data_IF_914519301288
#
_entry.id   IF_914519301288
#
_cell.length_a   1.000
_cell.length_b   1.000
_cell.length_c   1.000
_cell.angle_alpha   90.00
_cell.angle_beta   90.00
_cell.angle_gamma   90.00
#
_symmetry.space_group_name_H-M   'P 1'
#
loop_
_entity.id
_entity.type
_entity.pdbx_description
1 polymer ?
#
# COMPACT_ATOMS: atom_id res chain seq x y z
N UNK A 1 -10.17 5.40 -14.26
CA UNK A 1 -8.69 4.78 -13.63
C UNK A 1 -7.52 5.53 -13.94
N UNK A 2 -6.63 5.51 -12.98
CA UNK A 2 -5.05 6.27 -12.65
C UNK A 2 -4.69 5.17 -13.49
N UNK A 3 -3.78 5.81 -14.58
CA UNK A 3 -2.59 4.85 -15.18
C UNK A 3 -1.11 5.04 -14.13
N UNK A 4 -0.98 4.41 -13.54
CA UNK A 4 -0.05 4.27 -12.59
C UNK A 4 0.96 3.34 -13.06
N UNK A 5 2.60 3.95 -13.15
CA UNK A 5 3.83 3.35 -14.01
C UNK A 5 4.84 3.71 -12.73
N UNK A 6 5.74 2.47 -12.40
CA UNK A 6 6.55 2.60 -11.51
C UNK A 6 7.96 2.90 -12.50
N UNK A 7 8.52 4.02 -11.80
CA UNK A 7 9.68 4.39 -12.91
C UNK A 7 10.91 4.20 -12.24
N UNK A 8 10.79 4.39 -10.83
CA UNK A 8 12.08 4.27 -10.06
C UNK A 8 12.09 3.20 -8.34
N UNK A 9 12.67 1.91 -8.29
CA UNK A 9 12.41 1.80 -7.18
C UNK A 9 13.68 1.57 -6.28
N UNK A 10 14.38 1.69 -5.35
CA UNK A 10 15.34 1.19 -4.35
C UNK A 10 15.19 0.70 -2.72
N UNK A 11 15.81 0.22 -2.99
CA UNK A 11 15.94 -0.86 -1.37
C UNK A 11 17.39 -1.11 -0.61
N UNK A 12 17.24 -0.65 0.69
CA UNK A 12 18.27 -1.05 1.55
C UNK A 12 18.09 -2.34 2.83
N UNK A 13 19.07 -2.70 3.02
CA UNK A 13 18.94 -3.50 4.36
C UNK A 13 17.71 -4.51 4.27
N UNK A 14 18.00 -5.53 3.09
CA UNK A 14 17.22 -6.35 3.03
C UNK A 14 18.15 -8.10 2.70
N UNK A 15 17.80 -8.52 3.27
CA UNK A 15 18.79 -10.34 3.10
C UNK A 15 20.31 -10.03 3.24
N UNK A 16 21.03 -9.64 1.96
CA UNK A 16 22.43 -9.83 1.92
C UNK A 16 22.56 -8.51 1.20
N UNK A 17 21.41 -7.74 0.98
CA UNK A 17 21.84 -6.21 0.19
C UNK A 17 21.89 -5.58 1.99
N UNK A 18 23.19 -4.92 1.64
CA UNK A 18 23.81 -4.19 2.96
C UNK A 18 23.86 -2.43 2.13
N UNK A 19 23.71 -2.40 0.76
CA UNK A 19 23.59 -0.64 0.46
C UNK A 19 22.46 -1.13 -0.98
N UNK A 20 22.27 0.68 -0.75
CA UNK A 20 20.76 0.89 -1.48
C UNK A 20 21.51 0.11 -3.27
N UNK A 21 20.40 -0.84 -3.51
CA UNK A 21 20.05 -0.89 -5.04
C UNK A 21 18.30 -0.31 -5.50
N UNK A 22 18.93 0.04 -6.60
CA UNK A 22 17.96 1.07 -7.25
C UNK A 22 18.03 0.60 -8.77
N UNK A 23 16.32 0.42 -8.92
CA UNK A 23 15.93 -0.37 -10.61
C UNK A 23 15.17 0.81 -11.00
N UNK A 24 15.99 1.59 -12.09
CA UNK A 24 14.96 2.29 -13.05
C UNK A 24 14.47 1.09 -14.03
N UNK A 25 12.89 2.07 -14.17
CA UNK A 25 11.98 1.35 -15.45
C UNK A 25 12.25 2.64 -16.05
N UNK A 26 12.86 3.22 -16.48
CA UNK A 26 12.82 4.46 -17.09
C UNK A 26 14.17 5.17 -17.91
N UNK A 27 13.97 6.04 -18.72
CA UNK A 27 14.84 6.24 -20.01
C UNK A 27 15.48 7.98 -18.63
N UNK A 28 16.67 8.33 -18.20
CA UNK A 28 16.81 9.39 -17.63
C UNK A 28 16.31 10.59 -18.10
N UNK A 29 15.44 10.95 -19.06
CA UNK A 29 15.24 12.08 -18.92
C UNK A 29 14.02 11.68 -19.91
N UNK A 30 12.28 12.22 -18.67
CA UNK A 30 11.21 11.97 -18.52
C UNK A 30 10.90 13.35 -19.54
N UNK A 31 10.50 12.84 -21.34
CA UNK A 31 10.20 13.86 -21.74
C UNK A 31 8.49 14.22 -21.78
N UNK A 32 7.78 15.35 -22.50
CA UNK A 32 6.75 15.84 -22.74
C UNK A 32 5.13 14.50 -22.37
N UNK A 33 5.44 13.83 -23.29
CA UNK A 33 5.00 12.29 -23.16
C UNK A 33 5.48 11.02 -22.86
N UNK A 34 5.67 10.54 -21.38
CA UNK A 34 6.46 9.54 -21.12
C UNK A 34 5.95 7.99 -21.87
N UNK A 35 7.08 7.66 -22.71
CA UNK A 35 6.34 6.05 -23.54
C UNK A 35 6.88 5.41 -22.20
N UNK A 36 5.41 4.86 -21.65
CA UNK A 36 4.88 3.72 -20.64
C UNK A 36 5.69 2.29 -21.03
N UNK A 37 5.79 2.02 -22.62
CA UNK A 37 5.75 0.78 -23.36
C UNK A 37 7.38 0.62 -23.24
N UNK A 38 8.42 1.52 -23.33
CA UNK A 38 9.37 1.55 -23.49
C UNK A 38 9.77 1.32 -21.74
N UNK A 39 11.01 0.30 -21.69
CA UNK A 39 11.25 -0.04 -20.55
C UNK A 39 10.82 -0.32 -19.40
N UNK A 40 9.54 -1.15 -19.78
CA UNK A 40 8.96 -1.41 -18.20
C UNK A 40 8.71 -2.83 -18.12
N UNK A 41 10.19 -3.66 -18.82
CA UNK A 41 10.37 -4.60 -17.94
C UNK A 41 12.14 -4.67 -17.78
N UNK A 42 12.52 -5.15 -16.82
CA UNK A 42 13.80 -5.39 -16.10
C UNK A 42 14.06 -6.73 -15.60
N UNK A 43 15.13 -7.21 -16.01
CA UNK A 43 15.26 -8.63 -15.80
C UNK A 43 16.89 -7.95 -14.26
N UNK A 44 16.70 -9.24 -13.35
CA UNK A 44 17.80 -9.05 -12.39
C UNK A 44 18.39 -10.50 -12.38
N UNK A 45 19.90 -9.93 -13.04
CA UNK A 45 20.88 -11.37 -13.03
C UNK A 45 21.42 -11.08 -11.67
N UNK A 46 22.40 -12.11 -11.14
CA UNK A 46 23.43 -12.58 -10.58
C UNK A 46 23.44 -14.21 -9.82
N UNK A 47 24.78 -13.78 -8.87
CA UNK A 47 24.87 -15.20 -8.37
C UNK A 47 23.58 -15.52 -7.33
N UNK A 48 23.50 -16.57 -7.07
CA UNK A 48 22.66 -17.29 -5.83
C UNK A 48 23.17 -16.62 -4.39
N UNK A 49 22.34 -16.17 -3.88
CA UNK A 49 22.57 -15.60 -2.09
C UNK A 49 22.77 -13.84 -3.00
N UNK A 50 22.95 -13.57 -3.68
CA UNK A 50 23.04 -11.88 -4.12
C UNK A 50 22.22 -11.03 -3.82
N UNK A 51 21.17 -11.40 -3.34
CA UNK A 51 20.06 -10.64 -3.07
C UNK A 51 18.65 -10.37 -3.89
N UNK A 52 18.73 -10.93 -5.07
CA UNK A 52 17.63 -10.95 -6.28
C UNK A 52 16.30 -11.11 -5.70
N UNK A 53 16.28 -12.20 -4.70
CA UNK A 53 14.86 -12.32 -3.82
C UNK A 53 14.59 -11.52 -3.07
N UNK A 54 15.73 -10.42 -2.40
CA UNK A 54 15.08 -9.57 -1.06
C UNK A 54 14.42 -8.42 -2.15
N UNK A 55 14.97 -8.08 -2.91
CA UNK A 55 14.19 -7.12 -3.75
C UNK A 55 12.38 -7.57 -4.66
N UNK A 56 12.65 -8.54 -4.61
CA UNK A 56 11.26 -9.04 -5.12
C UNK A 56 10.21 -8.83 -3.61
N UNK A 57 11.28 -9.90 -2.52
CA UNK A 57 9.76 -9.78 -1.19
C UNK A 57 9.93 -8.25 -0.51
N UNK A 58 10.83 -7.03 -0.83
CA UNK A 58 10.85 -5.72 -0.89
C UNK A 58 9.60 -4.95 -1.07
N UNK A 59 9.04 -5.34 -2.47
CA UNK A 59 8.51 -4.87 -3.08
C UNK A 59 6.60 -5.58 -2.50
N UNK A 60 6.83 -6.35 -2.27
CA UNK A 60 5.85 -7.47 -1.47
C UNK A 60 5.57 -6.42 0.26
N UNK A 61 6.70 -6.28 1.02
CA UNK A 61 6.64 -5.64 1.69
C UNK A 61 5.93 -3.76 1.71
N UNK A 62 6.52 -3.17 0.92
CA UNK A 62 6.08 -2.37 0.68
C UNK A 62 4.42 -1.78 0.21
N UNK A 63 3.96 -2.30 -0.61
CA UNK A 63 2.53 -2.94 -0.73
C UNK A 63 2.00 -3.52 0.41
N UNK A 64 2.26 -4.77 0.92
CA UNK A 64 1.75 -4.48 2.52
C UNK A 64 1.13 -3.18 3.53
N UNK A 65 2.46 -2.34 3.90
CA UNK A 65 3.13 -1.08 4.27
C UNK A 65 1.74 -0.07 3.82
N UNK A 66 1.65 0.28 2.32
CA UNK A 66 0.73 0.79 1.79
C UNK A 66 -0.93 0.64 2.00
N UNK A 67 -1.36 -0.50 1.69
CA UNK A 67 -2.59 -1.17 2.01
C UNK A 67 -3.45 -1.61 3.12
N UNK A 68 -2.55 -2.42 3.74
CA UNK A 68 -2.47 -2.99 5.04
C UNK A 68 -2.36 -2.16 6.45
N UNK A 69 -3.21 -1.36 7.24
CA UNK A 69 -3.11 -1.03 8.35
C UNK A 69 -2.59 -1.78 9.49
N UNK A 70 -2.82 -3.20 9.59
CA UNK A 70 -2.55 -4.12 10.27
C UNK A 70 -1.10 -4.87 10.26
N UNK A 71 -0.47 -4.57 8.99
CA UNK A 71 0.53 -5.30 8.63
C UNK A 71 1.78 -5.37 9.91
N UNK A 72 2.05 -4.37 10.16
CA UNK A 72 3.21 -4.46 11.30
C UNK A 72 2.77 -5.36 12.80
N UNK A 73 1.29 -4.96 12.90
CA UNK A 73 0.69 -5.47 13.95
C UNK A 73 0.72 -7.02 14.16
N UNK A 74 0.93 -7.87 12.60
CA UNK A 74 0.90 -9.60 12.56
C UNK A 74 2.02 -10.02 13.48
N UNK A 75 2.34 -10.88 14.06
CA UNK A 75 3.85 -11.61 14.72
C UNK A 75 4.39 -12.36 13.71
N UNK A 76 3.20 -12.89 12.00
CA UNK A 76 4.06 -13.30 11.39
C UNK A 76 4.58 -12.89 10.54
N UNK A 77 4.51 -11.27 10.37
CA UNK A 77 5.08 -10.37 9.52
C UNK A 77 6.18 -9.28 10.22
N UNK A 78 6.16 -9.74 11.48
CA UNK A 78 7.41 -8.88 12.57
C UNK A 78 8.22 -10.24 12.68
N UNK A 79 7.65 -11.89 12.29
CA UNK A 79 9.12 -12.57 12.19
C UNK A 79 9.76 -13.10 11.26
N UNK A 80 8.88 -12.28 10.00
CA UNK A 80 9.25 -12.17 8.92
C UNK A 80 10.40 -11.38 8.45
N UNK A 81 9.78 -10.41 8.97
CA UNK A 81 10.80 -8.76 8.92
C UNK A 81 12.16 -9.47 9.72
N UNK A 82 11.80 -10.27 10.65
CA UNK A 82 13.00 -10.18 11.90
C UNK A 82 14.31 -11.67 10.71
N UNK A 83 13.58 -12.27 10.19
CA UNK A 83 14.63 -12.98 9.37
C UNK A 83 15.05 -12.59 7.94
N UNK A 84 14.63 -11.94 7.30
CA UNK A 84 14.94 -10.72 6.07
C UNK A 84 15.41 -9.22 6.23
N UNK A 85 14.97 -9.00 6.99
CA UNK A 85 16.15 -7.71 7.79
C UNK A 85 17.37 -7.89 7.77
N UNK A 86 18.40 -7.31 6.81
CA UNK A 86 19.97 -7.52 6.80
C UNK A 86 20.24 -7.05 8.01
N UNK A 87 20.85 -7.90 9.20
CA UNK A 87 21.37 -7.94 10.33
C UNK A 87 22.54 -6.73 10.69
N UNK A 88 22.84 -6.46 9.90
CA UNK A 88 24.34 -5.33 9.50
C UNK A 88 23.99 -3.78 9.73
N UNK A 89 22.76 -3.78 8.89
CA UNK A 89 22.31 -2.71 8.13
C UNK A 89 20.92 -2.34 9.56
N UNK A 90 20.13 -2.94 10.06
CA UNK A 90 19.95 -2.91 11.31
C UNK A 90 18.11 -2.40 10.71
N UNK A 91 17.97 -1.98 9.88
CA UNK A 91 16.70 -0.76 9.25
C UNK A 91 16.71 -1.29 7.61
N UNK A 92 15.14 -1.55 6.92
CA UNK A 92 14.53 -1.67 5.79
C UNK A 92 13.94 0.14 5.42
N UNK A 93 14.76 0.09 4.56
CA UNK A 93 14.63 1.14 3.65
C UNK A 93 13.91 1.20 2.19
N UNK A 94 12.99 1.55 2.15
CA UNK A 94 12.41 1.40 0.60
C UNK A 94 11.92 2.53 0.32
N UNK A 95 12.20 3.01 -1.22
CA UNK A 95 11.29 3.86 -1.96
C UNK A 95 11.47 4.07 -3.23
N UNK A 96 10.37 4.49 -3.35
CA UNK A 96 9.39 4.00 -4.62
C UNK A 96 9.20 5.27 -5.86
N UNK A 97 9.44 6.06 -6.77
CA UNK A 97 8.88 6.68 -7.82
C UNK A 97 8.24 6.15 -8.54
N UNK A 98 6.94 6.90 -8.74
CA UNK A 98 5.59 6.29 -10.08
C UNK A 98 5.18 7.60 -10.37
N UNK A 99 4.65 7.32 -11.78
CA UNK A 99 3.84 8.51 -11.85
C UNK A 99 2.73 8.18 -12.17
N UNK A 100 1.68 9.08 -12.02
CA UNK A 100 0.45 8.52 -12.35
C UNK A 100 -0.57 9.88 -13.28
N UNK A 101 -1.10 9.36 -14.10
CA UNK A 101 -2.12 10.30 -15.12
C UNK A 101 -3.83 10.35 -14.59
N UNK A 102 -3.88 11.63 -14.33
CA UNK A 102 -5.08 12.19 -14.34
C UNK A 102 -5.67 13.15 -15.52
N UNK A 103 -6.46 12.28 -15.67
CA UNK A 103 -6.70 13.30 -17.16
C UNK A 103 -5.68 13.73 -17.90
N UNK A 104 -5.82 15.26 -17.91
CA UNK A 104 -4.30 16.07 -18.74
C UNK A 104 -3.21 16.02 -18.13
N UNK A 105 -3.47 15.74 -16.49
CA UNK A 105 -2.10 16.06 -16.05
C UNK A 105 -1.45 14.75 -15.57
N UNK A 106 -0.09 14.59 -15.94
CA UNK A 106 0.70 13.79 -14.87
C UNK A 106 1.44 14.47 -13.66
N UNK A 107 1.28 13.32 -12.65
CA UNK A 107 1.90 13.58 -11.26
C UNK A 107 2.52 12.36 -11.27
N UNK A 108 3.97 13.40 -10.83
CA UNK A 108 5.40 12.22 -10.36
C UNK A 108 5.14 12.27 -8.64
N UNK A 109 5.01 10.78 -8.38
CA UNK A 109 5.36 10.47 -6.89
C UNK A 109 6.75 10.34 -6.56
N UNK A 110 7.24 10.49 -4.95
CA UNK A 110 8.39 9.72 -4.41
C UNK A 110 7.96 9.18 -3.29
N UNK A 111 7.53 8.10 -2.80
CA UNK A 111 6.82 7.59 -1.62
C UNK A 111 8.43 6.91 -0.80
N UNK A 112 8.50 7.07 0.14
CA UNK A 112 9.64 6.46 0.91
C UNK A 112 9.27 6.18 2.62
N UNK A 113 9.69 4.84 2.93
CA UNK A 113 9.41 4.10 4.12
C UNK A 113 10.56 3.30 4.44
N UNK A 114 10.87 3.69 6.11
CA UNK A 114 12.18 2.74 6.56
C UNK A 114 11.68 2.41 8.02
N UNK A 115 11.19 0.86 7.75
CA UNK A 115 11.36 0.06 9.32
C UNK A 115 12.52 -0.03 10.14
N UNK A 116 12.65 0.38 11.56
CA UNK A 116 13.65 -0.35 12.31
C UNK A 116 12.70 -0.83 13.35
N UNK A 117 14.11 -1.32 14.48
CA UNK A 117 13.71 -1.96 15.62
C UNK A 117 13.77 -1.20 16.92
N UNK A 118 12.38 -0.95 17.20
CA UNK A 118 12.08 -0.29 18.90
C UNK A 118 12.91 -0.75 19.70
N UNK A 119 12.52 -0.27 21.17
CA UNK A 119 13.05 -0.96 22.31
C UNK A 119 12.55 -2.30 22.85
N UNK A 120 11.50 -2.45 22.09
CA UNK A 120 10.80 -4.00 22.63
C UNK A 120 11.19 -4.81 21.51
N UNK A 121 12.21 -4.80 20.31
CA UNK A 121 12.23 -5.77 19.53
C UNK A 121 11.69 -5.61 18.25
N UNK A 122 10.26 -4.95 18.15
CA UNK A 122 9.01 -5.22 16.92
C UNK A 122 10.40 -3.73 16.02
N UNK A 123 9.60 -4.47 14.18
CA UNK A 123 9.87 -3.52 13.42
C UNK A 123 8.44 -2.52 13.27
N UNK A 124 8.94 -1.48 13.57
CA UNK A 124 8.07 -0.22 13.69
C UNK A 124 8.50 1.53 12.49
N UNK A 125 7.71 1.82 11.79
CA UNK A 125 7.93 2.53 10.98
C UNK A 125 8.95 3.85 11.93
N UNK A 126 10.07 3.83 11.15
CA UNK A 126 11.25 5.19 11.85
C UNK A 126 10.81 6.21 11.32
N UNK A 127 10.60 6.35 9.98
CA UNK A 127 10.40 7.24 9.05
C UNK A 127 9.70 6.85 7.30
N UNK A 128 8.70 7.68 7.30
CA UNK A 128 7.70 7.67 5.65
C UNK A 128 7.65 9.64 5.67
N UNK A 129 7.48 9.22 4.22
CA UNK A 129 7.86 10.33 3.22
C UNK A 129 6.99 10.55 2.01
N UNK A 130 5.88 11.34 2.07
CA UNK A 130 5.67 11.29 0.33
C UNK A 130 5.62 12.53 0.30
N UNK A 131 6.04 12.58 -1.49
CA UNK A 131 6.29 13.80 -2.14
C UNK A 131 5.44 14.05 -3.41
N UNK A 132 5.46 15.12 -3.89
CA UNK A 132 4.78 14.84 -5.23
C UNK A 132 5.36 16.23 -6.22
N UNK A 133 4.99 16.40 -7.40
CA UNK A 133 5.56 17.46 -8.22
C UNK A 133 4.67 17.00 -9.83
N UNK A 134 4.46 18.13 -10.40
CA UNK A 134 3.83 18.01 -11.75
C UNK A 134 5.09 17.26 -12.72
N UNK A 135 4.98 16.39 -12.82
CA UNK A 135 5.88 16.32 -13.99
C UNK A 135 6.08 16.54 -15.44
N UNK A 136 5.63 17.06 -15.85
CA UNK A 136 5.69 17.86 -17.53
C UNK A 136 6.21 19.42 -17.12
N UNK A 137 6.19 19.56 -15.87
CA UNK A 137 6.47 21.17 -15.65
C UNK A 137 8.15 21.00 -15.57
N UNK A 138 9.13 21.66 -16.35
CA UNK A 138 10.30 21.73 -15.79
C UNK A 138 10.58 22.53 -14.05
N UNK A 139 9.80 23.65 -14.28
CA UNK A 139 10.13 25.07 -12.98
C UNK A 139 9.52 23.99 -11.63
N UNK A 140 8.83 22.71 -12.21
CA UNK A 140 7.80 22.07 -10.36
C UNK A 140 9.07 20.83 -9.71
N UNK A 141 9.16 21.47 -8.53
CA UNK A 141 10.07 21.05 -7.48
C UNK A 141 8.92 20.31 -6.72
N UNK A 142 9.85 19.14 -5.94
CA UNK A 142 9.18 17.85 -5.47
C UNK A 142 8.74 18.68 -4.04
N UNK A 143 7.30 18.36 -3.77
CA UNK A 143 6.34 19.06 -2.82
C UNK A 143 6.27 18.51 -1.90
N UNK A 144 6.28 18.38 -0.34
CA UNK A 144 6.17 17.51 0.52
C UNK A 144 4.74 17.13 1.02
N UNK A 145 4.05 16.32 0.70
CA UNK A 145 2.59 16.42 1.39
C UNK A 145 2.78 15.81 2.66
N UNK A 146 3.06 14.81 2.84
CA UNK A 146 3.55 14.62 4.47
C UNK A 146 4.84 14.24 4.33
N UNK A 147 5.55 14.58 5.98
CA UNK A 147 6.58 13.32 5.86
C UNK A 147 6.31 13.09 8.09
N UNK A 148 6.44 12.13 8.35
CA UNK A 148 6.60 11.43 9.75
C UNK A 148 7.91 10.50 10.54
N UNK A 149 8.29 10.88 11.34
CA UNK A 149 9.55 10.33 12.18
C UNK A 149 9.00 9.89 12.97
N UNK A 150 9.25 8.85 13.84
CA UNK A 150 9.33 7.85 14.73
C UNK A 150 7.70 7.99 15.29
N UNK A 151 6.27 8.23 14.31
CA UNK A 151 5.43 8.12 15.04
C UNK A 151 5.12 10.03 15.04
N UNK A 152 5.61 10.52 15.05
CA UNK A 152 5.38 11.67 14.80
C UNK A 152 5.05 12.55 13.45
N UNK A 153 3.99 13.78 13.19
CA UNK A 153 3.66 13.81 12.08
C UNK A 153 5.18 15.57 12.24
N UNK A 154 6.46 15.19 11.28
CA UNK A 154 6.90 16.67 11.40
C UNK A 154 6.22 17.68 10.21
N UNK A 155 5.68 17.01 9.00
CA UNK A 155 5.60 17.83 7.91
C UNK A 155 3.83 17.09 7.66
N UNK A 156 3.43 17.96 7.61
CA UNK A 156 1.96 17.82 6.82
C UNK A 156 1.21 18.67 5.89
N UNK A 157 0.87 18.80 4.62
CA UNK A 157 0.45 19.94 3.98
C UNK A 157 -1.09 20.91 4.66
N UNK A 158 -0.68 21.94 4.95
CA UNK A 158 -1.94 22.81 5.66
C UNK A 158 -1.46 22.53 7.42
N UNK A 159 -0.54 21.37 7.72
CA UNK A 159 -0.16 21.71 9.09
C UNK A 159 0.23 23.08 9.96
N UNK A 160 0.56 23.89 9.37
CA UNK A 160 1.02 25.26 9.44
C UNK A 160 0.23 26.45 10.43
N UNK A 161 -0.98 25.70 9.21
CA UNK A 161 -2.58 26.92 8.95
C UNK A 161 -3.16 25.98 10.09
N UNK A 162 -2.85 25.32 10.85
CA UNK A 162 -4.19 24.79 11.69
C UNK A 162 -5.35 24.11 11.10
N UNK A 163 -5.48 23.21 9.99
CA UNK A 163 -6.19 23.14 9.15
C UNK A 163 -6.82 22.04 9.54
N UNK A 164 -8.80 22.09 9.81
CA UNK A 164 -9.12 21.28 10.73
C UNK A 164 -9.55 19.62 10.29
N UNK A 165 -9.04 20.07 8.98
CA UNK A 165 -8.86 18.25 8.03
C UNK A 165 -7.82 17.33 8.96
N UNK A 166 -6.60 18.55 8.75
CA UNK A 166 -5.53 18.07 9.18
C UNK A 166 -4.99 17.53 10.54
N UNK A 167 -6.16 18.27 11.36
CA UNK A 167 -6.19 18.68 12.73
C UNK A 167 -6.86 17.00 13.33
N UNK A 168 -7.97 16.93 12.15
CA UNK A 168 -8.69 15.34 12.70
C UNK A 168 -7.96 14.23 12.14
N UNK A 169 -7.23 14.53 10.95
CA UNK A 169 -6.07 13.09 10.64
C UNK A 169 -5.50 12.61 11.93
N UNK A 170 -4.34 13.83 12.13
CA UNK A 170 -3.72 13.78 13.75
C UNK A 170 -4.23 12.90 14.58
N UNK A 171 -5.13 13.19 14.78
CA UNK A 171 -6.09 13.02 16.39
C UNK A 171 -6.34 11.40 15.70
N UNK A 172 -7.28 11.02 14.58
CA UNK A 172 -7.52 9.52 14.36
C UNK A 172 -6.48 8.83 14.15
N UNK A 173 -5.28 9.17 14.19
CA UNK A 173 -3.85 8.44 13.45
C UNK A 173 -3.13 8.55 14.59
N UNK A 174 -3.17 8.89 16.02
CA UNK A 174 -2.35 9.37 16.63
C UNK A 174 -2.09 8.06 17.50
N UNK A 175 -0.87 7.91 17.73
CA UNK A 175 -0.19 6.42 18.23
C UNK A 175 -0.22 5.45 17.30
N UNK A 176 -0.62 5.39 16.26
CA UNK A 176 -0.68 4.33 15.29
C UNK A 176 0.04 4.51 13.99
N UNK A 177 0.56 5.89 14.23
CA UNK A 177 1.63 5.76 12.78
C UNK A 177 2.79 5.09 12.75
N UNK A 178 3.10 4.93 14.21
CA UNK A 178 4.35 3.49 14.56
C UNK A 178 4.15 2.19 13.95
N UNK A 179 2.73 1.52 13.87
CA UNK A 179 2.73 0.26 13.19
C UNK A 179 1.78 0.33 12.25
N UNK A 180 1.23 1.37 11.95
CA UNK A 180 0.44 1.63 10.55
C UNK A 180 0.84 2.62 9.25
N UNK A 181 1.49 2.56 8.18
CA UNK A 181 1.50 3.80 7.54
C UNK A 181 0.38 4.62 7.54
N UNK A 182 0.65 6.03 7.51
CA UNK A 182 0.22 7.12 6.83
C UNK A 182 -0.81 7.08 6.23
N UNK A 183 -0.14 6.56 5.04
CA UNK A 183 -0.91 6.09 3.63
C UNK A 183 -2.55 5.54 4.11
N UNK A 184 -1.93 4.35 4.78
CA UNK A 184 -2.91 3.04 4.98
C UNK A 184 -4.31 3.65 5.83
N UNK A 185 -3.68 4.07 7.41
CA UNK A 185 -4.65 5.05 8.11
C UNK A 185 -5.44 6.01 7.47
N UNK A 186 -4.42 6.80 7.13
CA UNK A 186 -5.24 8.17 6.19
C UNK A 186 -6.62 7.40 5.11
N UNK A 187 -6.19 6.70 4.34
CA UNK A 187 -6.96 6.28 3.38
C UNK A 187 -8.46 5.51 4.13
N UNK A 188 -8.09 4.70 5.11
CA UNK A 188 -9.41 3.95 5.54
C UNK A 188 -10.18 4.88 6.26
N UNK A 189 -9.44 5.72 7.61
CA UNK A 189 -10.01 6.43 8.33
C UNK A 189 -10.89 7.85 7.69
N UNK A 190 -10.52 8.15 6.74
CA UNK A 190 -11.26 9.56 6.03
C UNK A 190 -12.02 8.98 5.33
N UNK A 191 -11.91 7.43 4.25
CA UNK A 191 -12.55 7.34 2.71
C UNK A 191 -13.80 6.17 3.56
N UNK A 192 -13.41 5.45 4.02
CA UNK A 192 -14.06 4.15 4.56
C UNK A 192 -14.76 4.19 6.10
N UNK A 193 -14.34 5.25 7.06
CA UNK A 193 -15.09 5.33 8.19
C UNK A 193 -16.51 5.98 7.41
N UNK A 194 -17.67 5.67 7.97
CA UNK A 194 -18.87 5.31 7.50
C UNK A 194 -19.69 6.61 8.28
N UNK A 195 -18.83 7.14 9.21
CA UNK A 195 -18.89 9.01 9.63
C UNK A 195 -19.25 9.30 8.59
N UNK A 196 -18.82 10.17 7.33
CA UNK A 196 -19.08 10.69 6.17
C UNK A 196 -18.20 12.09 6.74
N UNK A 197 -16.96 11.55 7.41
CA UNK A 197 -16.32 13.44 7.84
C UNK A 197 -15.65 13.41 6.34
N UNK A 198 -15.34 12.82 5.55
CA UNK A 198 -14.87 13.32 4.31
C UNK A 198 -15.68 14.33 3.46
N UNK A 199 -16.69 13.62 3.66
CA UNK A 199 -17.78 15.25 2.77
C UNK A 199 -17.64 16.25 3.78
N UNK A 200 -17.62 16.87 4.47
CA UNK A 200 -17.47 18.03 5.66
C UNK A 200 -15.81 18.55 4.13
N UNK A 201 -15.26 17.68 4.31
CA UNK A 201 -13.97 18.52 3.79
C UNK A 201 -13.91 18.63 2.25
N UNK A 202 -14.71 18.09 1.12
CA UNK A 202 -14.76 18.20 0.01
C UNK A 202 -14.24 19.49 -0.62
N UNK A 203 -14.94 20.33 -0.24
CA UNK A 203 -14.75 22.05 -0.93
C UNK A 203 -13.24 22.66 -0.14
N UNK A 204 -12.82 21.79 0.89
CA UNK A 204 -11.42 22.35 1.82
C UNK A 204 -10.46 21.33 0.65
N UNK A 205 -9.67 22.99 0.27
CA UNK A 205 -8.12 22.45 -0.80
C UNK A 205 -6.94 21.61 -0.20
N UNK A 206 -7.18 21.74 1.26
CA UNK A 206 -6.18 21.13 2.07
C UNK A 206 -6.41 19.42 2.28
N UNK A 207 -8.09 19.04 2.35
CA UNK A 207 -7.94 17.77 2.23
C UNK A 207 -8.04 17.61 0.79
N UNK A 208 -8.61 18.04 -0.33
CA UNK A 208 -8.69 17.88 -1.50
C UNK A 208 -6.61 17.33 -2.24
N UNK A 209 -5.79 18.01 -1.86
CA UNK A 209 -4.30 17.72 -2.25
C UNK A 209 -3.69 16.33 -1.42
N UNK A 210 -4.34 16.54 -0.06
CA UNK A 210 -4.04 14.92 1.08
C UNK A 210 -4.73 13.92 0.31
N UNK A 211 -6.03 14.15 0.31
CA UNK A 211 -6.72 12.79 -0.36
C UNK A 211 -6.73 12.13 -1.57
N UNK A 212 -6.36 12.96 -2.41
CA UNK A 212 -5.70 12.78 -4.10
C UNK A 212 -4.35 12.05 -3.82
N UNK A 213 -3.13 12.47 -3.11
CA UNK A 213 -2.40 12.16 -3.28
C UNK A 213 -2.05 10.67 -2.71
N UNK A 214 -3.12 10.18 -1.44
CA UNK A 214 -2.89 9.28 -0.54
C UNK A 214 -3.77 8.09 -2.13
N UNK A 215 -4.91 8.68 -2.13
CA UNK A 215 -5.81 7.80 -2.78
C UNK A 215 -4.97 6.95 -4.03
N UNK A 216 -4.06 8.01 -4.75
CA UNK A 216 -2.94 7.81 -6.01
C UNK A 216 -1.88 6.62 -5.31
N UNK A 217 -1.54 7.55 -4.26
CA UNK A 217 -0.68 6.09 -3.40
C UNK A 217 -0.82 4.78 -2.77
N UNK A 218 -2.29 4.78 -2.50
CA UNK A 218 -2.99 3.32 -2.28
C UNK A 218 -3.57 2.93 -3.48
N UNK A 219 -3.88 3.83 -4.31
CA UNK A 219 -4.18 3.05 -6.00
C UNK A 219 -3.18 2.18 -6.09
N UNK A 220 -1.61 3.02 -5.96
CA UNK A 220 -0.06 2.59 -6.77
C UNK A 220 0.08 0.79 -5.39
N UNK A 221 -0.28 1.14 -4.48
CA UNK A 221 0.09 0.16 -3.74
C UNK A 221 -1.01 -1.51 -3.84
N UNK A 222 -2.51 -1.26 -4.52
CA UNK A 222 -3.13 -2.05 -5.23
C UNK A 222 -2.54 -2.65 -6.22
N UNK A 223 -1.88 -2.18 -7.19
CA UNK A 223 -1.44 -2.87 -8.51
C UNK A 223 -0.13 -3.24 -8.30
N UNK A 224 0.73 -3.25 -6.81
CA UNK A 224 1.99 -3.60 -6.86
C UNK A 224 1.31 -5.22 -6.44
N UNK A 225 1.69 -6.30 -7.90
CA UNK A 225 1.39 -7.34 -7.80
C UNK A 225 2.74 -8.13 -7.77
N UNK A 226 2.74 -9.25 -6.76
CA UNK A 226 4.49 -10.08 -6.81
C UNK A 226 4.21 -11.34 -6.32
N UNK A 227 4.83 -12.12 -7.20
CA UNK A 227 4.67 -13.31 -7.58
C UNK A 227 5.73 -14.08 -7.06
N UNK A 228 5.96 -14.71 -5.82
CA UNK A 228 7.39 -15.16 -5.19
C UNK A 228 6.84 -17.19 -5.26
N UNK A 229 7.88 -18.12 -5.78
CA UNK A 229 8.03 -19.19 -6.43
C UNK A 229 7.61 -19.93 -4.57
N UNK A 230 6.79 -20.84 -5.00
CA UNK A 230 6.71 -21.59 -3.42
C UNK A 230 7.41 -22.22 -2.62
N UNK A 231 8.55 -22.56 -3.54
CA UNK A 231 9.73 -23.43 -3.25
C UNK A 231 10.33 -22.37 -2.22
N UNK A 232 10.07 -20.79 -1.84
CA UNK A 232 10.79 -20.10 -1.04
C UNK A 232 9.68 -20.63 0.57
N UNK A 233 10.38 -20.57 1.59
CA UNK A 233 9.83 -20.90 2.27
C UNK A 233 8.79 -19.46 3.17
N UNK A 234 8.84 -18.48 2.15
CA UNK A 234 7.93 -17.42 2.36
C UNK A 234 6.48 -18.01 1.86
N UNK A 235 5.73 -18.17 2.93
CA UNK A 235 4.39 -18.50 2.78
C UNK A 235 4.27 -16.91 2.42
N UNK A 236 3.14 -16.47 1.54
CA UNK A 236 3.05 -14.79 1.26
C UNK A 236 1.85 -14.66 2.44
N UNK A 237 2.27 -13.45 3.24
CA UNK A 237 1.20 -12.91 4.13
C UNK A 237 -0.40 -12.64 3.42
N UNK A 238 -1.20 -13.64 3.92
CA UNK A 238 -2.64 -13.54 3.21
C UNK A 238 -3.24 -12.48 4.34
N UNK A 239 -3.73 -11.78 3.70
CA UNK A 239 -4.83 -10.48 4.95
C UNK A 239 -5.58 -11.69 5.80
N UNK A 240 -6.20 -12.57 5.82
CA UNK A 240 -6.80 -13.58 5.49
C UNK A 240 -7.35 -13.76 7.23
N UNK A 241 -6.13 -13.25 8.22
CA UNK A 241 -6.61 -13.32 9.61
C UNK A 241 -7.20 -12.13 10.10
N UNK A 242 -7.20 -10.58 9.43
CA UNK A 242 -8.06 -9.61 9.67
C UNK A 242 -9.51 -9.84 9.68
N UNK A 243 -9.72 -10.60 8.78
CA UNK A 243 -11.23 -10.80 8.56
C UNK A 243 -12.30 -11.76 9.49
N UNK A 244 -11.41 -12.34 10.34
CA UNK A 244 -11.89 -13.40 10.81
C UNK A 244 -12.23 -13.34 12.64
N UNK A 245 -11.45 -12.30 13.25
CA UNK A 245 -11.50 -12.15 14.59
C UNK A 245 -12.04 -10.85 15.01
N UNK A 246 -13.41 -10.47 14.46
CA UNK A 246 -14.09 -9.17 15.17
C UNK A 246 -15.42 -9.59 15.34
N UNK A 247 -15.46 -9.85 16.84
CA UNK A 247 -16.65 -10.65 17.35
C UNK A 247 -17.78 -9.73 17.02
N UNK A 248 -17.58 -8.17 16.30
CA UNK A 248 -18.44 -7.21 16.53
C UNK A 248 -19.34 -6.61 15.58
N UNK A 249 -20.63 -6.87 15.45
CA UNK A 249 -21.55 -7.09 14.08
C UNK A 249 -21.30 -5.71 12.52
N UNK A 250 -21.25 -4.28 13.23
CA UNK A 250 -21.11 -3.67 12.48
C UNK A 250 -19.38 -3.68 12.01
N UNK A 251 -18.33 -3.84 12.69
CA UNK A 251 -17.14 -3.74 12.06
C UNK A 251 -17.54 -5.22 11.08
N UNK A 252 -17.84 -6.38 10.97
CA UNK A 252 -18.03 -7.34 10.14
C UNK A 252 -18.62 -6.66 8.79
N UNK A 253 -19.99 -6.09 9.19
CA UNK A 253 -20.20 -5.31 8.45
C UNK A 253 -19.16 -4.62 7.65
N UNK A 254 -19.11 -3.44 7.77
CA UNK A 254 -17.59 -2.76 7.08
C UNK A 254 -16.56 -3.76 6.24
N UNK A 255 -16.58 -4.44 6.88
CA UNK A 255 -15.48 -5.67 5.92
C UNK A 255 -15.82 -6.17 5.05
N UNK A 256 -16.96 -6.77 5.11
CA UNK A 256 -17.92 -6.97 4.40
C UNK A 256 -18.16 -6.72 3.15
N UNK A 257 -18.17 -4.98 3.35
CA UNK A 257 -18.81 -4.13 2.12
C UNK A 257 -17.03 -3.62 1.44
N UNK A 258 -16.20 -3.84 2.47
CA UNK A 258 -14.76 -3.62 1.92
C UNK A 258 -13.72 -5.12 1.15
N UNK A 259 -14.77 -6.51 1.15
CA UNK A 259 -14.64 -7.30 0.83
C UNK A 259 -15.23 -7.33 -0.81
N UNK A 260 -16.18 -6.84 -0.41
CA UNK A 260 -17.50 -7.22 -2.02
C UNK A 260 -16.52 -6.14 -2.75
N UNK A 261 -16.60 -5.02 -2.30
CA UNK A 261 -15.52 -3.33 -2.84
C UNK A 261 -14.65 -4.40 -3.55
N UNK A 262 -13.72 -5.46 -3.58
CA UNK A 262 -12.67 -5.73 -3.90
C UNK A 262 -12.62 -6.68 -4.42
N UNK A 263 -13.90 -7.95 -4.30
CA UNK A 263 -14.38 -8.59 -4.99
C UNK A 263 -14.60 -7.57 -6.65
N UNK A 264 -16.18 -6.85 -6.28
CA UNK A 264 -16.09 -6.19 -7.74
C UNK A 264 -14.71 -5.83 -8.46
N UNK A 265 -13.93 -5.25 -8.03
CA UNK A 265 -12.71 -4.51 -8.07
C UNK A 265 -11.38 -5.73 -9.48
N UNK A 266 -12.01 -7.08 -8.37
CA UNK A 266 -11.17 -8.21 -9.08
C UNK A 266 -11.90 -8.67 -9.82
N UNK A 267 -13.14 -8.50 -10.09
CA UNK A 267 -14.28 -9.23 -11.41
C UNK A 267 -13.95 -8.24 -12.76
N UNK A 268 -13.10 -7.48 -12.66
CA UNK A 268 -12.57 -6.54 -13.54
C UNK A 268 -10.89 -7.55 -14.28
N UNK A 269 -9.82 -7.83 -13.70
CA UNK A 269 -9.14 -8.47 -13.68
C UNK A 269 -8.98 -9.53 -12.62
N UNK A 270 -9.06 -11.08 -13.62
CA UNK A 270 -8.68 -12.45 -13.59
C UNK A 270 -8.93 -13.22 -12.39
N UNK A 271 -10.28 -13.60 -12.16
CA UNK A 271 -10.45 -14.21 -11.00
C UNK A 271 -10.00 -15.87 -10.91
N UNK A 272 -9.08 -16.28 -11.74
CA UNK A 272 -8.15 -16.99 -12.43
C UNK A 272 -7.06 -16.89 -11.09
N UNK A 273 -6.66 -16.36 -10.89
CA UNK A 273 -5.45 -15.90 -9.39
C UNK A 273 -5.93 -16.19 -8.03
N UNK A 274 -7.19 -16.29 -7.52
CA UNK A 274 -7.69 -16.39 -6.47
C UNK A 274 -7.92 -18.38 -6.52
N UNK A 275 -8.15 -18.74 -7.21
CA UNK A 275 -8.47 -20.12 -7.38
C UNK A 275 -7.22 -21.12 -8.09
N UNK A 276 -6.16 -20.68 -8.65
CA UNK A 276 -4.68 -21.41 -8.35
C UNK A 276 -4.25 -21.62 -7.51
N UNK A 277 -4.14 -21.16 -5.95
CA UNK A 277 -3.71 -21.38 -4.68
C UNK A 277 -4.62 -22.48 -4.04
N UNK A 278 -5.24 -23.44 -4.74
CA UNK A 278 -6.48 -24.20 -4.03
C UNK A 278 -5.63 -25.35 -2.86
N UNK A 279 -4.40 -25.21 -2.52
CA UNK A 279 -3.58 -26.05 -1.68
C UNK A 279 -3.71 -25.08 -0.29
N UNK A 280 -4.14 -23.42 -0.09
CA UNK A 280 -3.93 -22.83 0.61
C UNK A 280 -4.86 -22.85 1.75
N UNK A 281 -5.85 -23.11 1.37
CA UNK A 281 -7.22 -22.77 1.89
C UNK A 281 -7.82 -24.41 2.01
N UNK A 282 -8.00 -24.79 3.43
CA UNK A 282 -8.91 -25.88 3.74
C UNK A 282 -10.06 -26.13 3.48
N UNK A 283 -10.22 -27.17 2.46
CA UNK A 283 -11.40 -26.94 1.83
C UNK A 283 -12.54 -26.89 2.36
N UNK A 284 -13.10 -27.23 3.76
CA UNK A 284 -13.81 -26.98 4.39
C UNK A 284 -14.45 -25.24 4.57
N UNK A 285 -13.07 -24.27 4.85
CA UNK A 285 -13.56 -22.85 4.49
C UNK A 285 -13.79 -22.17 3.11
N UNK A 286 -13.05 -22.82 2.08
CA UNK A 286 -13.75 -22.47 0.85
C UNK A 286 -15.05 -22.63 0.36
N UNK A 287 -15.27 -24.02 0.85
CA UNK A 287 -16.91 -24.57 0.86
C UNK A 287 -17.59 -23.59 1.19
N UNK A 288 -17.50 -23.20 2.85
CA UNK A 288 -18.20 -22.19 3.55
C UNK A 288 -18.01 -20.44 2.70
N UNK A 289 -16.94 -20.19 2.04
CA UNK A 289 -16.95 -18.98 1.24
C UNK A 289 -17.85 -18.67 0.44
N UNK A 290 -17.69 -20.13 -0.57
CA UNK A 290 -18.83 -20.08 -1.73
C UNK A 290 -19.80 -19.91 -1.18
N UNK A 291 -20.18 -20.55 -0.39
CA UNK A 291 -21.23 -20.91 0.23
C UNK A 291 -22.05 -19.49 0.25
N UNK A 292 -21.47 -18.59 1.13
CA UNK A 292 -21.94 -17.42 1.19
C UNK A 292 -21.83 -16.49 0.79
N UNK A 293 -20.80 -16.30 -0.46
CA UNK A 293 -20.82 -15.43 -1.49
C UNK A 293 -21.93 -16.17 -2.80
N UNK A 294 -22.41 -17.66 -2.87
CA UNK A 294 -23.83 -17.75 -2.60
C UNK A 294 -25.07 -16.89 -2.63
N UNK A 295 -25.00 -17.23 -1.27
CA UNK A 295 -25.75 -16.31 -0.99
C UNK A 295 -26.10 -14.75 -1.01
N UNK A 296 -25.02 -14.01 -0.89
CA UNK A 296 -25.07 -12.91 -0.96
C UNK A 296 -25.93 -12.48 -2.49
N UNK A 297 -24.74 -13.31 -3.52
CA UNK A 297 -25.56 -13.15 -4.50
C UNK A 297 -27.06 -13.34 -4.93
N UNK A 298 -27.86 -14.79 -4.46
CA UNK A 298 -28.94 -14.25 -4.43
C UNK A 298 -29.72 -13.52 -3.78
N UNK A 299 -29.21 -12.32 -2.47
CA UNK A 299 -29.71 -11.91 -1.91
C UNK A 299 -29.59 -10.06 -2.55
N UNK A 300 -28.69 -10.23 -3.96
CA UNK A 300 -28.82 -9.23 -4.33
C UNK A 300 -29.15 -9.33 -5.92
N UNK A 301 -29.89 -10.65 -6.24
CA UNK A 301 -30.34 -10.74 -7.23
C UNK A 301 -31.75 -10.44 -6.96
N UNK A 302 -32.44 -10.84 -6.08
CA UNK A 302 -33.94 -10.32 -5.06
C UNK A 302 -34.15 -9.29 -5.30
N UNK A 303 -33.09 -8.05 -5.09
CA UNK A 303 -32.77 -6.47 -4.70
C UNK A 303 -33.49 -6.00 -6.42
N UNK A 304 -32.83 -6.68 -7.04
CA UNK A 304 -33.04 -6.48 -8.65
C UNK A 304 -34.26 -6.85 -9.65
N UNK A 305 -34.68 -7.38 -8.77
CA UNK A 305 -36.29 -7.94 -9.58
C UNK A 305 -37.51 -6.94 -8.63
N UNK A 306 -37.34 -6.39 -7.95
CA UNK A 306 -38.24 -5.28 -7.27
C UNK A 306 -38.36 -3.52 -7.57
N UNK A 307 -37.00 -3.00 -8.51
CA UNK A 307 -37.13 -1.70 -9.53
C UNK A 307 -38.01 -2.15 -10.86
#
# INVERSE_FOLDING_TARGET
MKDIYLTNYSVNGIKTLDKTVSLSFYKKTINKEPDTQEYNIKGIYGMNGSGKSGIVTSVEILRNLIIDTGYLNNPVAQKHLDAIVNKKVGELSIEAEFIAKSGAQLLLFQYGITLSKNKAGKFTISHECLKEKNATSKNSSLEIIYEICDGEIIFMYGLEEENGFVVEIRNKTMNLLTTGSACALIYVNMLYSGDGNYSFYREDKVARVIMNSISVLFSFGHKLHVYLDESDDHKPYMIQNTILSCDDVDSQNAKLYSLIGNIFELQNENINVIFSNRNMIAKPRLDKFIETINKLYEFLHIFKSDV
#
